data_IF_383373151613
#
_entry.id   IF_383373151613
#
_cell.length_a   1.000
_cell.length_b   1.000
_cell.length_c   1.000
_cell.angle_alpha   90.00
_cell.angle_beta   90.00
_cell.angle_gamma   90.00
#
_symmetry.space_group_name_H-M   'P 1'
#
loop_
_entity.id
_entity.type
_entity.pdbx_description
1 polymer ?
#
# COMPACT_ATOMS: atom_id res chain seq x y z
N UNK A 1 8.67 -32.15 -12.89
CA UNK A 1 8.55 -31.28 -12.88
C UNK A 1 8.44 -30.07 -12.62
N UNK A 2 8.23 -29.32 -13.42
CA UNK A 2 8.15 -27.65 -12.96
C UNK A 2 6.51 -27.58 -12.67
N UNK A 3 5.92 -28.29 -12.18
CA UNK A 3 4.74 -27.88 -11.65
C UNK A 3 4.33 -26.40 -10.29
N UNK A 4 5.77 -26.56 -9.93
CA UNK A 4 5.44 -25.48 -9.20
C UNK A 4 5.83 -24.07 -9.74
N UNK A 5 6.70 -24.36 -10.56
CA UNK A 5 6.88 -23.12 -11.71
C UNK A 5 5.39 -22.59 -12.07
N UNK A 6 4.72 -23.60 -12.82
CA UNK A 6 3.34 -23.58 -13.30
C UNK A 6 2.34 -23.17 -12.29
N UNK A 7 2.46 -23.44 -11.21
CA UNK A 7 1.38 -23.19 -10.05
C UNK A 7 2.19 -21.62 -10.09
N UNK A 8 2.79 -20.80 -9.68
CA UNK A 8 3.68 -19.77 -9.74
C UNK A 8 2.77 -18.48 -10.63
N UNK A 9 2.76 -18.98 -11.97
CA UNK A 9 2.27 -18.36 -12.58
C UNK A 9 1.12 -18.61 -13.00
N UNK A 10 0.37 -19.25 -12.31
CA UNK A 10 -1.45 -19.52 -12.64
C UNK A 10 -2.08 -18.11 -12.62
N UNK A 11 -3.37 -18.08 -13.73
CA UNK A 11 -3.88 -17.26 -13.58
C UNK A 11 -5.02 -17.14 -11.86
N UNK A 12 -4.86 -16.08 -11.33
CA UNK A 12 -5.89 -15.58 -10.28
C UNK A 12 -7.23 -16.05 -10.27
N UNK A 13 -8.10 -16.60 -9.53
CA UNK A 13 -9.14 -16.64 -9.54
C UNK A 13 -9.84 -15.15 -9.44
N UNK A 14 -10.83 -14.83 -9.78
CA UNK A 14 -11.73 -14.07 -9.19
C UNK A 14 -12.33 -13.88 -7.82
N UNK A 15 -12.10 -14.24 -7.22
CA UNK A 15 -12.59 -14.29 -5.62
C UNK A 15 -10.95 -14.15 -4.86
N UNK A 16 -9.64 -15.23 -5.19
CA UNK A 16 -8.92 -14.63 -5.05
C UNK A 16 -8.24 -13.33 -5.21
N UNK A 17 -8.67 -12.57 -6.64
CA UNK A 17 -8.38 -11.52 -7.21
C UNK A 17 -9.46 -10.37 -5.85
N UNK A 18 -10.21 -10.50 -5.82
CA UNK A 18 -11.19 -9.48 -4.76
C UNK A 18 -10.57 -9.39 -3.81
N UNK A 19 -9.89 -10.38 -2.89
CA UNK A 19 -9.59 -10.76 -1.60
C UNK A 19 -8.06 -10.26 -1.82
N UNK A 20 -7.45 -10.06 -2.82
CA UNK A 20 -6.49 -9.25 -2.81
C UNK A 20 -6.41 -7.80 -2.69
N UNK A 21 -7.21 -7.39 -3.37
CA UNK A 21 -7.89 -6.24 -3.83
C UNK A 21 -7.75 -5.46 -2.68
N UNK A 22 -8.84 -6.26 -1.49
CA UNK A 22 -9.64 -5.81 -0.53
C UNK A 22 -8.37 -5.81 0.72
N UNK A 23 -7.61 -6.79 0.22
CA UNK A 23 -6.68 -6.50 1.57
C UNK A 23 -5.29 -5.55 1.04
N UNK A 24 -5.39 -4.80 -0.15
CA UNK A 24 -4.66 -3.85 -0.47
C UNK A 24 -5.14 -2.61 0.18
N UNK A 25 -6.68 -2.76 0.01
CA UNK A 25 -7.21 -1.22 -0.21
C UNK A 25 -6.99 -0.94 1.77
N UNK A 26 -7.11 -2.20 2.41
CA UNK A 26 -7.26 -2.35 4.20
C UNK A 26 -5.96 -1.69 4.43
N UNK A 27 -5.04 -1.91 4.12
CA UNK A 27 -3.29 -1.48 4.29
C UNK A 27 -3.21 -0.18 3.63
N UNK A 28 -3.75 0.15 2.67
CA UNK A 28 -3.53 1.82 2.16
C UNK A 28 -4.35 2.72 2.68
N UNK A 29 -5.79 2.23 3.06
CA UNK A 29 -6.57 2.86 4.46
C UNK A 29 -5.81 3.50 5.54
N UNK A 30 -5.25 2.19 6.16
CA UNK A 30 -4.79 2.50 7.62
C UNK A 30 -3.27 3.09 7.08
N UNK A 31 -2.44 3.18 6.19
CA UNK A 31 -1.85 3.69 6.18
C UNK A 31 -2.02 5.49 5.92
N UNK A 32 -2.68 5.54 4.91
CA UNK A 32 -3.21 6.82 4.58
C UNK A 32 -3.46 7.77 5.90
N UNK A 33 -4.61 6.95 6.85
CA UNK A 33 -5.01 8.06 8.15
C UNK A 33 -3.67 7.72 9.08
N UNK A 34 -2.46 6.80 9.29
CA UNK A 34 -1.34 7.27 9.82
C UNK A 34 -1.00 8.11 10.04
N UNK A 35 -0.46 8.27 8.73
CA UNK A 35 0.10 9.62 7.76
C UNK A 35 -0.36 11.04 8.02
N UNK A 36 -1.97 10.81 8.04
CA UNK A 36 -2.15 11.82 8.05
C UNK A 36 -2.28 12.61 9.62
N UNK A 37 -1.92 11.44 10.43
CA UNK A 37 -1.84 11.79 11.84
C UNK A 37 -0.55 12.26 12.09
N UNK A 38 0.53 11.22 11.57
CA UNK A 38 2.06 12.12 11.93
C UNK A 38 2.37 13.06 11.15
N UNK A 39 1.56 13.43 9.74
CA UNK A 39 1.87 14.84 9.43
C UNK A 39 1.36 15.82 10.03
N UNK A 40 0.64 16.01 10.98
CA UNK A 40 0.00 16.52 11.78
C UNK A 40 0.94 17.31 13.10
N UNK A 41 1.67 16.36 13.16
CA UNK A 41 2.70 16.56 13.92
C UNK A 41 3.96 16.97 14.00
N UNK A 42 4.19 17.60 12.48
CA UNK A 42 5.51 18.52 11.97
C UNK A 42 4.77 19.33 11.36
N UNK A 43 6.12 20.43 11.65
CA UNK A 43 6.19 21.90 11.42
C UNK A 43 5.21 21.82 9.93
N UNK A 44 4.70 22.47 9.84
CA UNK A 44 4.09 23.02 8.45
C UNK A 44 5.31 23.53 7.28
N UNK A 45 5.38 23.25 6.33
CA UNK A 45 6.09 23.35 5.19
C UNK A 45 8.06 22.80 5.42
N UNK A 46 8.12 21.54 5.86
CA UNK A 46 9.11 21.23 6.80
C UNK A 46 9.56 20.41 5.77
N UNK A 47 11.74 19.82 5.62
CA UNK A 47 11.44 18.86 4.61
C UNK A 47 10.58 17.01 5.01
N UNK A 48 10.40 17.06 6.42
CA UNK A 48 9.78 15.95 6.71
C UNK A 48 8.35 15.70 6.46
N UNK A 49 8.15 16.97 6.51
CA UNK A 49 6.26 17.79 6.42
C UNK A 49 6.02 17.29 5.12
N UNK A 50 6.91 17.75 4.08
CA UNK A 50 6.33 17.38 2.47
C UNK A 50 6.88 16.25 2.02
N UNK A 51 7.56 15.48 2.92
CA UNK A 51 7.64 14.39 2.31
C UNK A 51 6.95 13.27 2.74
N UNK A 52 6.36 13.51 4.11
CA UNK A 52 5.24 12.44 4.95
C UNK A 52 3.92 13.24 3.85
N UNK A 53 3.74 14.20 3.20
CA UNK A 53 2.40 14.71 2.74
C UNK A 53 2.20 13.94 1.65
N UNK A 54 3.57 13.87 0.92
CA UNK A 54 3.54 13.17 -0.51
C UNK A 54 2.90 11.56 -0.73
N UNK A 55 3.95 11.15 1.18
CA UNK A 55 3.14 9.57 0.71
C UNK A 55 1.81 9.56 0.97
N UNK A 56 1.64 10.54 1.99
CA UNK A 56 -0.05 10.04 2.48
C UNK A 56 -0.70 10.33 1.37
N UNK A 57 -0.51 11.37 0.24
CA UNK A 57 -1.57 11.62 -0.84
C UNK A 57 -1.40 10.32 -1.54
N UNK A 58 0.04 9.78 -1.96
CA UNK A 58 -0.39 8.71 -2.86
C UNK A 58 -0.52 7.25 -1.99
N UNK A 59 -0.80 7.02 -1.01
CA UNK A 59 -1.74 6.22 0.01
C UNK A 59 -3.35 6.64 -0.21
N UNK A 60 -3.67 7.88 -0.51
CA UNK A 60 -5.10 8.13 0.17
C UNK A 60 -5.54 7.75 -2.03
N UNK A 61 -4.74 8.28 -2.89
CA UNK A 61 -5.12 7.84 -4.11
C UNK A 61 -5.15 6.42 -4.22
N UNK A 62 -4.06 5.36 -4.03
CA UNK A 62 -4.23 3.94 -4.13
C UNK A 62 -5.52 3.73 -3.52
N UNK A 63 -5.87 3.98 -2.08
CA UNK A 63 -7.21 3.89 -1.95
C UNK A 63 -7.96 3.96 -3.05
N UNK A 64 -8.37 4.63 -3.91
CA UNK A 64 -9.64 5.62 -4.98
C UNK A 64 -9.01 4.21 -5.97
N UNK A 65 -7.91 4.35 -6.46
CA UNK A 65 -7.73 2.93 -7.54
C UNK A 65 -8.50 1.79 -6.95
N UNK A 66 -8.14 1.21 -6.10
CA UNK A 66 -8.36 -0.15 -5.46
C UNK A 66 -9.92 -0.32 -5.11
N UNK A 67 -10.38 0.84 -4.72
CA UNK A 67 -11.89 0.34 -5.03
C UNK A 67 -12.44 0.78 -6.64
N UNK A 68 -11.82 1.18 -7.14
CA UNK A 68 -12.46 0.98 -8.77
C UNK A 68 -12.14 0.06 -8.85
N UNK A 69 -11.26 -0.88 -9.26
CA UNK A 69 -10.82 -2.20 -9.62
C UNK A 69 -11.82 -2.85 -9.18
N UNK A 70 -12.05 -2.92 -7.41
CA UNK A 70 -12.79 -3.95 -7.15
C UNK A 70 -14.42 -3.73 -7.24
N UNK A 71 -14.70 -2.07 -7.75
CA UNK A 71 -15.94 -2.17 -8.25
C UNK A 71 -16.27 -3.22 -9.83
N UNK A 72 -15.24 -2.93 -10.41
CA UNK A 72 -14.86 -3.22 -12.09
C UNK A 72 -14.99 -4.80 -11.80
N UNK A 73 -14.50 -5.38 -11.18
CA UNK A 73 -14.44 -6.84 -10.54
C UNK A 73 -15.77 -7.16 -10.00
N UNK A 74 -16.86 -6.26 -9.72
CA UNK A 74 -18.00 -6.31 -9.08
C UNK A 74 -17.67 -6.92 -7.15
N UNK A 75 -16.96 -6.71 -6.91
CA UNK A 75 -16.59 -7.03 -5.49
C UNK A 75 -16.89 -5.85 -4.76
N UNK A 76 -17.57 -6.25 -3.03
CA UNK A 76 -18.11 -5.26 -2.54
C UNK A 76 -16.41 -4.70 -1.85
N UNK A 77 -16.15 -3.28 -1.96
CA UNK A 77 -15.14 -2.97 -0.87
C UNK A 77 -14.92 -2.69 0.45
N UNK A 78 -14.04 -3.71 0.97
CA UNK A 78 -13.92 -3.66 2.46
C UNK A 78 -14.01 -2.35 3.11
N UNK A 79 -14.69 -2.12 4.05
CA UNK A 79 -14.83 -0.78 5.10
C UNK A 79 -13.73 -1.66 6.51
N UNK A 80 -12.93 -2.03 6.39
CA UNK A 80 -12.33 -2.61 7.88
C UNK A 80 -10.61 -2.03 7.69
N UNK A 81 -10.49 -1.28 8.68
CA UNK A 81 -9.31 -0.46 9.18
C UNK A 81 -8.59 -1.39 9.76
N UNK A 82 -8.45 -2.14 10.67
CA UNK A 82 -7.38 -2.74 11.06
C UNK A 82 -7.07 -2.33 11.88
N UNK A 83 -5.65 -2.88 12.75
CA UNK A 83 -4.82 -2.69 14.23
C UNK A 83 -3.49 -1.71 13.67
N UNK A 84 -3.32 -1.61 12.42
CA UNK A 84 -2.04 -1.03 11.69
C UNK A 84 -1.61 0.34 12.21
N UNK A 85 -3.06 1.19 11.88
CA UNK A 85 -3.48 3.00 12.52
C UNK A 85 -3.23 2.88 14.25
N UNK A 86 -3.68 1.92 14.80
CA UNK A 86 -4.12 2.05 16.30
C UNK A 86 -2.12 1.98 16.66
N UNK A 87 -1.47 0.72 16.09
CA UNK A 87 -0.27 0.28 16.59
C UNK A 87 0.92 1.09 16.26
N UNK A 88 0.67 2.27 15.01
CA UNK A 88 1.42 3.26 14.60
C UNK A 88 0.91 4.68 15.26
N UNK A 89 -0.09 4.79 15.98
CA UNK A 89 -0.28 5.92 16.82
C UNK A 89 0.43 5.45 18.31
N UNK A 90 0.52 4.52 18.60
CA UNK A 90 0.93 4.38 19.94
C UNK A 90 2.77 4.69 20.05
N UNK A 91 3.04 4.60 18.72
CA UNK A 91 4.85 4.43 18.79
C UNK A 91 5.14 6.19 18.99
N UNK A 92 6.23 6.51 19.43
CA UNK A 92 5.85 8.17 19.91
C UNK A 92 7.84 8.43 19.62
N UNK A 93 8.98 7.92 18.95
CA UNK A 93 10.11 8.18 18.37
C UNK A 93 9.61 8.13 17.18
N UNK A 94 10.48 9.03 16.44
CA UNK A 94 10.09 9.30 14.84
C UNK A 94 11.12 8.19 14.10
N UNK A 95 11.77 7.92 14.67
CA UNK A 95 13.01 6.45 14.07
C UNK A 95 11.95 5.08 14.00
N UNK A 96 11.22 5.00 15.00
CA UNK A 96 9.99 3.86 15.41
C UNK A 96 8.95 4.17 14.63
N UNK A 97 8.45 5.34 14.31
CA UNK A 97 7.56 5.25 13.23
C UNK A 97 7.46 5.16 11.62
N UNK A 98 8.88 5.91 11.43
CA UNK A 98 9.51 5.51 10.09
C UNK A 98 9.93 4.19 9.93
N UNK A 99 10.35 3.68 10.60
CA UNK A 99 10.37 1.84 10.55
C UNK A 99 9.38 1.17 9.87
N UNK A 100 8.54 1.69 11.26
CA UNK A 100 6.57 1.24 10.50
C UNK A 100 6.38 1.18 9.76
N UNK A 101 6.52 2.99 8.99
CA UNK A 101 5.65 2.78 8.07
C UNK A 101 6.49 2.25 7.08
N UNK A 102 7.79 2.50 6.74
CA UNK A 102 8.88 1.58 5.43
C UNK A 102 8.34 0.02 5.62
N UNK A 103 7.96 -0.89 6.50
CA UNK A 103 7.98 -2.10 6.79
C UNK A 103 6.81 -2.10 6.41
N UNK A 104 5.54 -1.08 6.87
CA UNK A 104 4.42 -1.28 6.18
C UNK A 104 3.95 -1.33 4.41
N UNK A 105 4.95 -0.10 3.96
CA UNK A 105 5.03 -0.38 2.60
C UNK A 105 5.62 -1.68 1.89
N UNK A 106 6.74 -1.70 2.64
CA UNK A 106 7.19 -2.89 1.45
C UNK A 106 6.57 -4.34 1.73
N UNK A 107 5.76 -4.37 2.42
CA UNK A 107 4.74 -5.32 2.66
C UNK A 107 4.20 -5.28 1.49
N UNK A 108 3.09 -4.36 1.46
CA UNK A 108 2.23 -3.75 0.30
C UNK A 108 3.05 -4.13 -1.17
N UNK A 109 4.04 -3.46 -1.02
CA UNK A 109 4.88 -3.61 -2.46
C UNK A 109 5.03 -5.14 -2.88
N UNK A 110 5.39 -5.93 -1.65
CA UNK A 110 6.13 -7.20 -1.92
C UNK A 110 4.27 -8.56 -2.86
N UNK A 111 3.35 -7.58 -2.00
CA UNK A 111 2.15 -8.34 -1.85
C UNK A 111 1.75 -8.45 -3.26
N UNK A 112 2.07 -7.11 -3.98
CA UNK A 112 1.73 -6.71 -5.14
C UNK A 112 2.78 -7.43 -6.43
N UNK A 113 3.82 -7.23 -5.62
CA UNK A 113 5.08 -8.25 -6.70
C UNK A 113 4.84 -9.40 -6.99
N UNK A 114 4.24 -10.39 -6.11
CA UNK A 114 3.95 -11.29 -5.53
C UNK A 114 2.91 -11.81 -6.69
N UNK A 115 1.93 -10.93 -6.69
CA UNK A 115 0.73 -11.29 -7.47
C UNK A 115 0.51 -10.63 -9.06
N UNK A 116 1.55 -10.02 -9.39
CA UNK A 116 1.29 -9.24 -10.81
C UNK A 116 1.62 -10.37 -11.90
N UNK A 117 2.27 -11.41 -11.85
CA UNK A 117 2.29 -12.47 -12.89
C UNK A 117 0.74 -13.09 -13.00
N UNK A 118 -0.48 -13.22 -12.03
CA UNK A 118 -1.13 -14.04 -11.80
C UNK A 118 -2.21 -13.39 -12.10
N UNK A 119 -2.21 -12.15 -12.10
CA UNK A 119 -3.75 -10.64 -12.56
C UNK A 119 -3.79 -11.21 -14.42
N UNK A 120 -5.04 -11.25 -14.37
CA UNK A 120 -5.25 -11.98 -15.39
C UNK A 120 -5.64 -10.23 -16.46
N UNK A 121 -5.79 -9.15 -15.68
CA UNK A 121 -6.52 -8.23 -16.35
C UNK A 121 -5.28 -7.21 -16.54
N UNK A 122 -5.00 -6.42 -18.34
CA UNK A 122 -3.90 -5.79 -18.13
C UNK A 122 -4.05 -4.66 -17.45
N UNK A 123 -4.99 -3.87 -17.45
CA UNK A 123 -5.34 -2.62 -16.85
C UNK A 123 -5.28 -2.89 -15.17
N UNK A 124 -5.73 -3.59 -14.72
CA UNK A 124 -5.39 -3.79 -13.29
C UNK A 124 -3.95 -4.22 -13.16
N UNK A 125 -3.07 -4.79 -13.46
CA UNK A 125 -1.86 -5.08 -13.65
C UNK A 125 -0.71 -4.08 -13.81
N UNK A 126 -1.52 -2.70 -14.67
CA UNK A 126 -0.96 -1.26 -14.69
C UNK A 126 -1.08 -0.60 -13.53
N UNK A 127 -2.00 -0.70 -13.11
CA UNK A 127 -2.80 0.10 -12.25
C UNK A 127 -1.74 -0.27 -11.04
N UNK A 128 -1.63 -1.74 -10.57
CA UNK A 128 -0.92 -2.35 -9.55
C UNK A 128 0.49 -2.11 -9.44
N UNK A 129 1.49 -2.19 -10.97
CA UNK A 129 2.46 -1.82 -10.92
C UNK A 129 2.69 -0.29 -10.27
N UNK A 130 1.85 0.50 -11.19
CA UNK A 130 2.36 1.87 -10.57
C UNK A 130 2.28 1.82 -8.97
N UNK A 131 1.33 1.43 -8.57
CA UNK A 131 1.07 1.53 -7.21
C UNK A 131 2.73 0.66 -6.48
N UNK A 132 2.92 -0.55 -6.92
CA UNK A 132 4.15 -1.00 -6.34
C UNK A 132 5.20 0.41 -6.48
N UNK A 133 5.59 0.50 -7.50
CA UNK A 133 6.41 1.70 -7.85
C UNK A 133 6.73 2.52 -7.15
N UNK A 134 5.37 3.07 -6.79
CA UNK A 134 4.82 4.40 -5.89
C UNK A 134 5.56 3.84 -4.43
N UNK A 135 5.54 2.70 -3.65
CA UNK A 135 5.61 2.26 -2.65
C UNK A 135 7.13 2.40 -2.57
N UNK A 136 7.96 1.71 -3.76
CA UNK A 136 9.49 1.69 -3.78
C UNK A 136 9.68 2.94 -3.40
N UNK A 137 9.52 4.09 -4.23
CA UNK A 137 9.90 5.85 -4.30
C UNK A 137 9.51 6.16 -2.93
N UNK A 138 8.75 5.63 -2.13
CA UNK A 138 8.32 6.28 -1.02
C UNK A 138 8.98 6.29 0.52
N UNK A 139 9.71 4.96 0.21
CA UNK A 139 10.79 4.15 1.08
C UNK A 139 11.80 4.61 0.97
N UNK A 140 12.14 4.91 -0.22
CA UNK A 140 13.17 5.93 -0.54
C UNK A 140 13.67 7.19 -0.16
N UNK A 141 12.24 8.09 -0.38
CA UNK A 141 12.16 9.06 -0.09
C UNK A 141 12.32 9.45 1.34
N UNK A 142 11.65 8.12 2.43
CA UNK A 142 11.43 8.63 4.35
C UNK A 142 12.90 8.29 4.23
N UNK A 143 13.89 7.60 3.40
CA UNK A 143 15.06 7.38 4.13
C UNK A 143 16.13 8.41 4.07
N UNK A 144 16.09 8.91 2.96
CA UNK A 144 16.48 9.91 2.48
C UNK A 144 15.94 11.64 3.03
N UNK A 145 15.38 11.70 3.59
CA UNK A 145 14.77 12.63 4.78
C UNK A 145 14.96 12.33 5.61
N UNK A 146 14.97 11.08 6.53
CA UNK A 146 14.77 10.81 7.96
C UNK A 146 16.20 10.23 8.27
N UNK A 147 16.56 9.27 7.04
CA UNK A 147 17.87 8.48 7.64
C UNK A 147 18.88 9.42 7.62
#
# INVERSE_FOLDING_TARGET
MSSVASESTEVMSRSDFGALLNTLLEAERAGAKLLAAYVAELPPQSTAWTALQKVQRDEAHNCAVLIHLLLNAEVEPSMVVGDFYERGLALRKWSERLEFLNRGQAWVAKRIAEALPRIPELGARTALRAMHESHRENINLCERVFG
#
